data_IF_524572194304
#
_entry.id   IF_524572194304
#
_cell.length_a   1.000
_cell.length_b   1.000
_cell.length_c   1.000
_cell.angle_alpha   90.00
_cell.angle_beta   90.00
_cell.angle_gamma   90.00
#
_symmetry.space_group_name_H-M   'P 1'
#
loop_
_entity.id
_entity.type
_entity.pdbx_description
1 polymer ?
#
# COMPACT_ATOMS: atom_id res chain seq x y z
N UNK A 1 -0.38 -8.14 14.78
CA UNK A 1 -1.76 -6.86 13.99
C UNK A 1 -2.03 -7.67 12.58
N UNK A 2 -1.23 -7.94 11.78
CA UNK A 2 -1.05 -8.50 10.00
C UNK A 2 -2.39 -9.53 10.31
N UNK A 3 -2.48 -10.00 10.97
CA UNK A 3 -3.09 -11.79 10.92
C UNK A 3 -4.68 -11.37 11.09
N UNK A 4 -4.54 -10.68 12.46
CA UNK A 4 -6.02 -9.99 12.66
C UNK A 4 -7.07 -8.98 11.39
N UNK A 5 -6.13 -7.61 11.46
CA UNK A 5 -6.38 -7.34 9.90
C UNK A 5 -6.72 -7.80 8.87
N UNK A 6 -6.08 -8.85 8.47
CA UNK A 6 -5.93 -9.43 6.96
C UNK A 6 -7.65 -10.42 7.66
N UNK A 7 -7.52 -10.88 8.48
CA UNK A 7 -8.95 -11.28 8.80
C UNK A 7 -10.31 -11.08 8.74
N UNK A 8 -9.93 -9.93 9.36
CA UNK A 8 -11.06 -8.71 9.58
C UNK A 8 -11.34 -8.30 7.71
N UNK A 9 -10.41 -7.81 7.16
CA UNK A 9 -10.63 -7.65 5.84
C UNK A 9 -11.26 -8.52 5.26
N UNK A 10 -10.67 -9.78 4.80
CA UNK A 10 -11.26 -10.78 4.45
C UNK A 10 -12.84 -10.74 4.55
N UNK A 11 -12.99 -11.11 6.09
CA UNK A 11 -14.81 -11.04 6.60
C UNK A 11 -15.54 -9.74 5.61
N UNK A 12 -14.98 -8.94 5.66
CA UNK A 12 -15.88 -7.42 5.15
C UNK A 12 -15.94 -7.79 3.66
N UNK A 13 -14.86 -8.34 2.68
CA UNK A 13 -14.93 -8.35 1.22
C UNK A 13 -15.66 -9.49 0.90
N UNK A 14 -15.99 -10.60 1.74
CA UNK A 14 -16.69 -11.38 1.57
C UNK A 14 -18.44 -11.70 1.23
N UNK A 15 -18.15 -10.50 2.90
CA UNK A 15 -19.84 -9.97 3.25
C UNK A 15 -20.56 -9.01 1.65
N UNK A 16 -19.43 -8.41 1.32
CA UNK A 16 -19.61 -7.15 -0.06
C UNK A 16 -19.13 -7.11 -0.92
N UNK A 17 -18.95 -8.60 -1.45
CA UNK A 17 -18.45 -9.41 -2.65
C UNK A 17 -18.80 -8.71 -3.72
N UNK A 18 -20.13 -8.24 -4.04
CA UNK A 18 -20.85 -7.35 -5.32
C UNK A 18 -20.24 -6.10 -5.60
N UNK A 19 -19.29 -5.30 -4.73
CA UNK A 19 -19.05 -4.28 -4.87
C UNK A 19 -17.45 -4.15 -5.12
N UNK A 20 -16.95 -5.20 -4.97
CA UNK A 20 -15.27 -5.03 -4.98
C UNK A 20 -15.07 -4.38 -6.73
N UNK A 21 -15.76 -4.91 -7.40
CA UNK A 21 -15.71 -4.82 -8.55
C UNK A 21 -16.22 -2.89 -9.20
N UNK A 22 -17.19 -2.40 -8.28
CA UNK A 22 -17.44 -0.93 -7.87
C UNK A 22 -16.34 0.10 -7.08
N UNK A 23 -15.98 -0.76 -6.72
CA UNK A 23 -14.98 -0.33 -5.68
C UNK A 23 -13.38 0.47 -6.94
N UNK A 24 -13.01 -1.00 -7.41
CA UNK A 24 -12.12 -0.64 -8.57
C UNK A 24 -12.26 0.42 -9.69
N UNK A 25 -13.69 0.32 -9.85
CA UNK A 25 -14.09 1.25 -10.90
C UNK A 25 -14.05 3.21 -10.01
N UNK A 26 -14.26 2.85 -9.04
CA UNK A 26 -14.47 4.34 -8.54
C UNK A 26 -13.06 5.04 -8.29
N UNK A 27 -12.27 4.02 -8.06
CA UNK A 27 -10.51 3.73 -7.71
C UNK A 27 -10.54 4.64 -8.80
N UNK A 28 -10.48 4.01 -9.85
CA UNK A 28 -9.93 4.60 -11.52
C UNK A 28 -10.97 6.13 -11.65
N UNK A 29 -11.81 6.13 -11.64
CA UNK A 29 -12.69 7.37 -12.07
C UNK A 29 -12.25 8.67 -11.49
N UNK A 30 -12.08 8.03 -9.44
CA UNK A 30 -11.49 8.84 -8.79
C UNK A 30 -9.85 9.44 -9.08
N UNK A 31 -9.17 8.61 -9.22
CA UNK A 31 -8.30 9.08 -9.68
C UNK A 31 -7.75 9.75 -11.28
N UNK A 32 -8.46 9.12 -12.35
CA UNK A 32 -8.19 9.66 -13.66
C UNK A 32 -9.60 11.26 -13.30
N UNK A 33 -10.24 11.34 -12.62
CA UNK A 33 -11.43 12.25 -12.44
C UNK A 33 -11.09 13.81 -13.35
N UNK A 34 -11.85 14.46 -13.77
CA UNK A 34 -11.55 15.88 -14.24
C UNK A 34 -11.47 17.07 -13.04
N UNK A 35 -12.07 16.69 -12.10
CA UNK A 35 -12.02 18.08 -10.94
C UNK A 35 -10.87 17.07 -10.03
N UNK A 36 -10.21 15.87 -10.63
CA UNK A 36 -8.72 15.59 -9.95
C UNK A 36 -7.53 16.50 -10.98
N UNK A 37 -7.93 16.33 -12.00
CA UNK A 37 -6.92 16.96 -13.05
C UNK A 37 -6.92 18.41 -13.51
N UNK A 38 -8.01 18.86 -13.41
CA UNK A 38 -8.26 20.63 -13.94
C UNK A 38 -7.96 21.22 -12.74
N UNK A 39 -7.48 21.16 -11.76
CA UNK A 39 -6.94 22.18 -10.77
C UNK A 39 -6.14 21.29 -9.89
N UNK A 40 -6.05 20.57 -9.44
CA UNK A 40 -4.93 19.62 -8.45
C UNK A 40 -4.53 19.07 -9.05
N UNK A 41 -4.08 18.05 -9.94
CA UNK A 41 -3.39 17.17 -10.35
C UNK A 41 -2.20 16.94 -9.41
N UNK A 42 -1.37 17.52 -9.83
CA UNK A 42 -0.05 17.56 -8.64
C UNK A 42 0.03 17.93 -7.47
N UNK A 43 -1.18 18.01 -6.75
CA UNK A 43 -1.37 18.26 -5.05
C UNK A 43 -1.72 16.75 -4.70
N UNK A 44 -2.69 16.50 -5.81
CA UNK A 44 -3.13 14.89 -5.14
C UNK A 44 -2.29 13.92 -5.44
N UNK A 45 -1.52 13.98 -6.64
CA UNK A 45 -0.42 13.16 -6.62
C UNK A 45 0.63 13.50 -5.25
N UNK A 46 1.64 14.77 -5.05
CA UNK A 46 1.94 15.05 -3.82
C UNK A 46 1.53 14.11 -2.57
N UNK A 47 -0.12 14.46 -2.43
CA UNK A 47 -0.34 13.60 -0.79
C UNK A 47 -0.42 11.92 -0.99
N UNK A 48 -0.31 11.73 -2.24
CA UNK A 48 -0.68 10.10 -2.96
C UNK A 48 1.21 9.67 -2.61
N UNK A 49 1.54 10.29 -3.23
CA UNK A 49 3.27 10.18 -2.83
C UNK A 49 3.70 10.19 -1.13
N UNK A 50 3.27 11.58 -0.78
CA UNK A 50 3.78 11.53 0.61
C UNK A 50 3.26 10.31 1.53
N UNK A 51 1.74 10.62 1.83
CA UNK A 51 1.35 9.08 2.64
C UNK A 51 1.89 7.91 2.21
N UNK A 52 2.04 7.49 0.72
CA UNK A 52 2.42 6.13 0.28
C UNK A 52 4.09 6.14 1.43
N UNK A 53 4.70 6.91 0.61
CA UNK A 53 6.19 6.98 1.34
C UNK A 53 6.33 7.15 2.79
N UNK A 54 5.62 7.87 3.90
CA UNK A 54 5.41 7.53 4.89
C UNK A 54 4.50 5.86 5.28
N UNK A 55 4.19 5.17 4.73
CA UNK A 55 3.53 3.95 4.83
C UNK A 55 4.59 2.85 5.00
N UNK A 56 5.24 2.97 4.04
CA UNK A 56 6.24 1.71 3.66
C UNK A 56 7.56 2.26 3.13
N UNK A 57 7.49 3.17 4.10
CA UNK A 57 9.24 4.03 4.12
C UNK A 57 10.30 4.14 2.88
N UNK A 58 9.66 3.97 1.65
CA UNK A 58 10.49 4.14 0.40
C UNK A 58 11.69 4.92 0.59
N UNK A 59 12.38 5.01 -0.08
CA UNK A 59 13.32 5.73 0.24
C UNK A 59 13.89 6.64 1.03
N UNK A 60 13.40 6.92 2.59
CA UNK A 60 13.64 6.95 3.19
C UNK A 60 14.80 6.68 4.42
N UNK A 61 15.31 5.58 4.15
CA UNK A 61 15.87 4.34 4.73
C UNK A 61 16.43 3.43 5.37
N UNK A 62 15.28 4.05 6.34
CA UNK A 62 15.02 3.13 8.00
C UNK A 62 14.78 2.26 7.80
N UNK A 63 14.63 1.42 7.39
CA UNK A 63 13.89 -0.14 6.45
C UNK A 63 15.64 -1.28 6.63
N UNK A 64 16.37 -0.32 6.43
CA UNK A 64 17.78 -0.57 5.95
C UNK A 64 18.42 -0.90 7.32
N UNK A 65 18.44 -0.14 8.49
CA UNK A 65 18.75 0.17 10.16
C UNK A 65 17.97 -1.67 10.64
N UNK A 66 17.28 -2.06 10.80
CA UNK A 66 16.24 -3.13 10.55
C UNK A 66 17.21 -4.66 10.49
N UNK A 67 17.31 -4.38 9.11
CA UNK A 67 17.61 -5.31 8.32
C UNK A 67 19.27 -5.50 8.25
N UNK A 68 19.60 -4.81 8.58
CA UNK A 68 21.50 -4.74 8.80
C UNK A 68 21.73 -5.38 9.94
N UNK A 69 20.69 -5.64 10.94
CA UNK A 69 21.16 -6.28 12.16
C UNK A 69 20.98 -7.63 11.95
N UNK A 70 20.21 -8.05 10.68
CA UNK A 70 19.88 -9.91 10.67
C UNK A 70 21.50 -10.26 9.90
N UNK A 71 21.34 -11.84 10.56
CA UNK A 71 22.71 -12.24 10.00
C UNK A 71 22.50 -13.27 9.06
N UNK A 72 22.92 -12.80 8.13
CA UNK A 72 22.48 -13.23 6.42
C UNK A 72 23.96 -13.30 5.86
N UNK A 73 23.89 -14.55 5.52
CA UNK A 73 25.75 -14.63 4.64
C UNK A 73 25.47 -13.85 2.69
N UNK A 74 24.49 -13.32 2.97
CA UNK A 74 24.16 -12.54 1.46
C UNK A 74 23.37 -11.18 1.66
N UNK A 75 24.07 -10.43 1.58
CA UNK A 75 23.13 -9.00 1.19
C UNK A 75 22.22 -8.93 0.49
N UNK A 76 22.15 -9.74 -0.76
CA UNK A 76 21.12 -9.34 -1.68
C UNK A 76 19.75 -10.18 -1.32
N UNK A 77 19.84 -11.32 -0.48
CA UNK A 77 18.82 -11.82 0.27
C UNK A 77 18.19 -11.21 0.87
N UNK A 78 18.42 -10.33 1.81
CA UNK A 78 18.02 -9.73 2.76
C UNK A 78 17.35 -8.19 2.22
N UNK A 79 18.12 -7.79 0.88
CA UNK A 79 17.60 -6.81 0.02
C UNK A 79 16.02 -7.23 -0.11
N UNK A 80 16.07 -8.68 -0.76
CA UNK A 80 15.13 -9.11 -1.22
C UNK A 80 13.65 -9.18 -0.11
N UNK A 81 13.87 -9.77 1.14
CA UNK A 81 12.72 -9.94 2.23
C UNK A 81 12.84 -8.39 2.65
N UNK A 82 13.31 -7.23 2.31
CA UNK A 82 13.34 -5.99 2.65
C UNK A 82 12.37 -5.54 1.50
N UNK A 83 12.44 -5.77 0.68
CA UNK A 83 11.05 -5.62 -0.95
C UNK A 83 10.10 -6.10 -0.30
N UNK A 84 9.63 -7.13 0.35
CA UNK A 84 8.46 -7.86 1.17
C UNK A 84 7.90 -6.91 1.78
N UNK A 85 8.72 -6.23 3.05
CA UNK A 85 8.07 -5.15 3.65
C UNK A 85 6.26 -4.15 3.07
N UNK A 86 7.29 -3.44 2.26
CA UNK A 86 6.34 -2.40 1.17
C UNK A 86 5.39 -3.01 0.48
N UNK A 87 5.34 -4.48 0.03
CA UNK A 87 4.66 -5.05 -1.11
C UNK A 87 3.40 -5.79 -0.31
N UNK A 88 3.73 -6.16 0.48
CA UNK A 88 2.28 -6.36 1.85
C UNK A 88 1.94 -5.27 2.19
N UNK A 89 2.68 -4.03 2.74
CA UNK A 89 2.17 -2.94 3.80
C UNK A 89 1.09 -2.16 2.37
N UNK A 90 1.66 -1.89 1.17
CA UNK A 90 1.08 -0.60 0.86
C UNK A 90 0.23 -1.93 -0.84
N UNK A 91 0.43 -2.81 -1.41
CA UNK A 91 -0.17 -3.59 -2.34
C UNK A 91 -1.16 -4.45 -1.50
N UNK A 92 -0.86 -5.41 -0.90
CA UNK A 92 -1.89 -6.56 -0.15
C UNK A 92 -2.49 -6.36 1.33
N UNK A 93 -2.30 -5.07 2.36
CA UNK A 93 -2.45 -4.22 3.40
C UNK A 93 -3.24 -2.97 3.07
N UNK A 94 -3.03 -2.23 2.48
CA UNK A 94 -3.84 -0.85 2.00
C UNK A 94 -4.30 -0.88 0.81
N UNK A 95 -4.68 -1.72 0.00
CA UNK A 95 -5.26 -2.38 -0.91
C UNK A 95 -6.63 -3.13 -0.36
N UNK A 96 -6.42 -3.66 0.83
CA UNK A 96 -7.94 -4.50 1.05
C UNK A 96 -8.52 -3.37 2.31
N UNK A 97 -7.75 -2.45 2.66
CA UNK A 97 -7.97 -1.14 3.53
C UNK A 97 -8.98 -0.23 2.59
N UNK A 98 -8.58 -0.38 1.53
CA UNK A 98 -9.40 0.42 -0.09
C UNK A 98 -10.97 0.35 -0.06
N UNK A 99 -11.15 -1.27 0.01
CA UNK A 99 -12.39 -2.00 -0.16
C UNK A 99 -13.31 -1.52 1.08
N UNK A 100 -13.02 -1.31 1.85
CA UNK A 100 -13.49 -1.23 3.73
C UNK A 100 -14.39 0.00 3.23
#
# INVERSE_FOLDING_TARGET
MVVIYVGASLWVIFARFDLIGEAFTQIIDGAFSPEGVAGGAIGVLIQGFRRAAFSNEAGVGSASIAHSAVKTKYAASEGLVALLEPFIDTVVVCTMTAWF
#
